data_IF_877111686161
#
_entry.id   IF_877111686161
#
_cell.length_a   1.000
_cell.length_b   1.000
_cell.length_c   1.000
_cell.angle_alpha   90.00
_cell.angle_beta   90.00
_cell.angle_gamma   90.00
#
_symmetry.space_group_name_H-M   'P 1'
#
loop_
_entity.id
_entity.type
_entity.pdbx_description
1 polymer ?
#
# COMPACT_ATOMS: atom_id res chain seq x y z
N UNK A 1 5.81 16.04 6.72
CA UNK A 1 7.10 15.21 7.51
C UNK A 1 6.47 14.25 8.88
N UNK A 2 5.48 15.34 9.71
CA UNK A 2 4.96 15.15 10.68
C UNK A 2 3.53 14.16 10.40
N UNK A 3 2.82 14.53 9.72
CA UNK A 3 1.85 13.30 9.32
C UNK A 3 2.00 12.03 8.67
N UNK A 4 3.00 11.86 8.10
CA UNK A 4 3.94 10.60 7.46
C UNK A 4 4.29 10.06 9.35
N UNK A 5 5.04 10.21 9.83
CA UNK A 5 5.66 9.70 11.20
C UNK A 5 4.63 9.96 12.13
N UNK A 6 2.96 10.65 12.44
CA UNK A 6 1.88 9.73 13.16
C UNK A 6 1.41 8.83 12.15
N UNK A 7 0.84 9.07 10.79
CA UNK A 7 0.73 8.07 10.26
C UNK A 7 1.21 6.24 9.98
N UNK A 8 2.66 6.57 10.25
CA UNK A 8 3.04 5.18 11.05
C UNK A 8 3.31 4.82 12.26
N UNK A 9 3.53 6.14 12.99
CA UNK A 9 3.18 5.41 14.22
C UNK A 9 2.23 4.93 14.71
N UNK A 10 0.83 5.31 14.11
CA UNK A 10 -0.56 4.77 14.18
C UNK A 10 -1.16 3.02 13.62
N UNK A 11 -0.25 3.29 12.49
CA UNK A 11 -0.18 1.15 11.77
C UNK A 11 0.94 0.70 13.15
N UNK A 12 1.90 0.73 13.39
CA UNK A 12 2.46 0.40 14.28
C UNK A 12 1.94 0.04 15.40
N UNK A 13 1.35 1.22 16.25
CA UNK A 13 0.55 0.57 17.39
C UNK A 13 -0.11 -0.31 16.89
N UNK A 14 -1.44 -0.27 15.93
CA UNK A 14 -2.55 -0.96 15.63
C UNK A 14 -1.37 -2.65 15.79
N UNK A 15 -0.53 -2.48 14.64
CA UNK A 15 0.28 -3.63 14.55
C UNK A 15 0.57 -4.38 16.06
N UNK A 16 1.28 -3.58 16.80
CA UNK A 16 1.93 -3.62 18.09
C UNK A 16 0.67 -4.40 18.94
N UNK A 17 -0.04 -4.16 19.04
CA UNK A 17 -1.21 -4.72 20.12
C UNK A 17 -1.32 -6.76 19.50
N UNK A 18 -1.01 -7.18 18.37
CA UNK A 18 -1.49 -8.18 17.39
C UNK A 18 0.09 -9.12 17.84
N UNK A 19 -1.08 -10.56 17.82
CA UNK A 19 0.16 -11.78 17.72
C UNK A 19 -0.08 -12.07 16.02
N UNK A 20 1.50 -13.17 16.05
CA UNK A 20 1.97 -13.13 14.75
C UNK A 20 0.47 -13.15 13.06
N UNK A 21 -0.35 -14.67 13.29
CA UNK A 21 -0.75 -14.86 12.77
C UNK A 21 -2.34 -13.65 12.24
N UNK A 22 -2.59 -12.82 13.54
CA UNK A 22 -3.65 -11.82 13.48
C UNK A 22 -2.67 -10.52 12.80
N UNK A 23 -1.60 -10.28 13.31
CA UNK A 23 -0.42 -9.31 11.93
C UNK A 23 -0.92 -9.33 10.78
N UNK A 24 -0.93 -11.25 10.25
CA UNK A 24 -0.80 -11.22 8.69
C UNK A 24 -2.58 -10.66 8.37
N UNK A 25 -3.59 -11.19 9.63
CA UNK A 25 -4.99 -10.85 8.68
C UNK A 25 -4.92 -9.00 9.06
N UNK A 26 -4.60 -8.47 9.54
CA UNK A 26 -4.79 -6.94 9.52
C UNK A 26 -4.03 -6.61 8.36
N UNK A 27 -2.96 -7.27 8.22
CA UNK A 27 -2.52 -6.35 7.43
C UNK A 27 -3.04 -6.59 5.44
N UNK A 28 -3.51 -7.86 5.60
CA UNK A 28 -4.54 -8.56 4.76
C UNK A 28 -5.75 -7.48 4.49
N UNK A 29 -6.75 -7.12 5.49
CA UNK A 29 -7.67 -6.52 5.85
C UNK A 29 -7.49 -4.87 5.22
N UNK A 30 -6.07 -4.52 5.43
CA UNK A 30 -4.80 -2.91 4.79
C UNK A 30 -5.54 -3.15 3.71
N UNK A 31 -5.19 -4.14 3.04
CA UNK A 31 -4.55 -3.98 1.37
C UNK A 31 -6.62 -4.25 0.70
N UNK A 32 -7.06 -4.62 1.50
CA UNK A 32 -8.87 -4.50 1.06
C UNK A 32 -9.41 -3.13 0.40
N UNK A 33 -8.45 -1.83 1.42
CA UNK A 33 -8.66 -0.67 1.48
C UNK A 33 -7.88 0.28 0.64
N UNK A 34 -6.92 -0.92 -0.32
CA UNK A 34 -6.10 -0.21 -1.33
C UNK A 34 -6.51 0.87 -2.29
N UNK A 35 -6.47 1.89 -2.52
CA UNK A 35 -6.65 2.26 -3.80
C UNK A 35 -6.01 2.04 -5.09
N UNK A 36 -6.79 1.36 -5.61
CA UNK A 36 -6.56 0.81 -6.85
C UNK A 36 -6.22 1.71 -8.49
N UNK A 37 -5.10 0.92 -9.14
CA UNK A 37 -4.50 1.50 -10.57
C UNK A 37 -5.60 0.79 -11.19
N UNK A 38 -6.47 1.64 -12.26
CA UNK A 38 -7.29 0.97 -13.16
C UNK A 38 -6.92 -0.11 -14.25
N UNK A 39 -7.40 -1.11 -14.43
CA UNK A 39 -7.19 -1.94 -15.47
C UNK A 39 -6.39 -1.37 -16.78
N UNK A 40 -6.87 -0.46 -17.37
CA UNK A 40 -6.04 0.50 -18.43
C UNK A 40 -4.84 0.68 -17.92
N UNK A 41 -4.82 0.98 -17.05
CA UNK A 41 -2.99 1.82 -16.43
C UNK A 41 -2.23 0.41 -16.07
N UNK A 42 -2.65 -1.06 -15.44
CA UNK A 42 -1.83 -1.89 -15.76
C UNK A 42 -0.92 -2.36 -16.50
N UNK A 43 -0.25 -1.22 -17.25
CA UNK A 43 0.82 -1.34 -18.16
C UNK A 43 2.17 -1.95 -17.75
N UNK A 44 2.82 -2.60 -18.54
CA UNK A 44 3.90 -3.14 -18.48
C UNK A 44 4.91 -1.64 -17.79
N UNK A 45 4.71 -0.45 -18.24
CA UNK A 45 5.08 1.03 -17.81
C UNK A 45 5.24 1.02 -16.27
N UNK A 46 3.88 0.84 -15.78
CA UNK A 46 3.85 1.00 -14.03
C UNK A 46 3.92 -0.14 -13.34
N UNK A 47 4.53 -1.16 -13.90
CA UNK A 47 4.74 -2.94 -13.53
C UNK A 47 6.11 -2.62 -12.85
N UNK A 48 6.02 -3.34 -11.43
CA UNK A 48 6.71 -3.64 -10.71
C UNK A 48 7.55 -4.56 -10.96
N UNK A 49 8.81 -4.76 -11.26
CA UNK A 49 9.33 -5.99 -12.43
C UNK A 49 10.13 -6.76 -11.23
N UNK A 50 10.41 -6.05 -10.05
CA UNK A 50 11.01 -6.89 -9.09
C UNK A 50 10.00 -7.56 -7.95
N UNK A 51 9.23 -7.55 -8.22
CA UNK A 51 7.88 -8.14 -7.22
C UNK A 51 7.63 -9.58 -7.97
N UNK A 52 7.73 -10.29 -7.60
CA UNK A 52 7.38 -12.15 -8.03
C UNK A 52 5.88 -12.15 -8.01
N UNK A 53 4.79 -11.40 -7.11
CA UNK A 53 3.90 -11.01 -7.35
C UNK A 53 3.33 -10.17 -8.61
N UNK A 54 2.36 -10.39 -9.58
CA UNK A 54 2.35 -8.82 -10.47
C UNK A 54 1.71 -8.01 -9.51
N UNK A 55 2.02 -6.69 -10.09
CA UNK A 55 2.33 -5.63 -9.10
C UNK A 55 2.18 -4.24 -9.95
N UNK A 56 1.59 -3.50 -9.83
CA UNK A 56 1.95 -1.91 -10.55
C UNK A 56 1.63 -1.06 -9.63
N UNK A 57 2.28 -0.19 -9.91
CA UNK A 57 2.26 1.58 -9.13
C UNK A 57 2.24 2.86 -10.62
N UNK A 58 0.93 3.47 -9.50
CA UNK A 58 1.10 5.09 -10.52
C UNK A 58 1.04 5.96 -9.59
N UNK A 59 1.90 6.76 -10.22
CA UNK A 59 2.40 8.05 -8.83
C UNK A 59 1.71 8.60 -9.35
N UNK A 60 0.83 10.16 -8.97
CA UNK A 60 0.50 11.57 -9.51
C UNK A 60 1.17 12.41 -8.75
N UNK A 61 1.91 13.64 -8.99
CA UNK A 61 2.08 14.64 -8.13
C UNK A 61 2.10 15.98 -8.79
N UNK A 62 1.01 16.63 -7.63
CA UNK A 62 0.12 18.10 -8.16
C UNK A 62 -0.25 18.64 -6.79
N UNK A 63 0.13 19.96 -7.04
CA UNK A 63 0.40 20.93 -5.72
C UNK A 63 1.10 20.36 -4.55
N UNK A 64 1.97 20.03 -4.98
CA UNK A 64 2.68 19.40 -3.25
C UNK A 64 2.32 18.27 -3.05
N UNK A 65 1.50 18.06 -3.25
CA UNK A 65 0.90 16.52 -2.90
C UNK A 65 1.18 15.39 -3.65
N UNK A 66 1.53 14.25 -3.25
CA UNK A 66 1.54 13.09 -3.86
C UNK A 66 0.21 12.06 -3.75
N UNK A 67 0.04 11.83 -5.07
CA UNK A 67 -0.93 10.12 -5.04
C UNK A 67 -0.77 9.19 -5.60
N UNK A 68 -0.70 8.19 -4.72
CA UNK A 68 -0.41 6.71 -5.00
C UNK A 68 -1.34 5.99 -5.02
N UNK A 69 -1.60 5.18 -6.78
CA UNK A 69 -2.29 4.05 -6.33
C UNK A 69 -1.85 3.07 -7.32
N UNK A 70 -2.00 1.91 -6.13
CA UNK A 70 -1.44 0.47 -6.78
C UNK A 70 -2.39 -0.88 -6.69
N UNK A 71 -2.15 -2.16 -7.29
CA UNK A 71 -2.32 -3.26 -7.39
C UNK A 71 -1.48 -4.59 -7.30
N UNK A 72 -1.88 -5.54 -6.63
CA UNK A 72 -1.02 -6.51 -6.59
C UNK A 72 -1.61 -7.73 -6.37
N UNK A 73 -1.72 -8.77 -6.86
CA UNK A 73 -2.17 -9.95 -7.43
C UNK A 73 -1.95 -10.48 -5.80
N UNK A 74 -0.87 -10.51 -5.09
CA UNK A 74 -1.12 -10.62 -3.68
C UNK A 74 -1.53 -9.85 -2.88
N UNK A 75 -2.04 -10.48 -2.27
CA UNK A 75 -2.93 -9.82 -0.77
C UNK A 75 -2.30 -9.18 0.72
N UNK A 76 -1.00 -10.08 0.41
CA UNK A 76 0.11 -9.09 1.19
C UNK A 76 0.40 -7.95 0.90
N UNK A 77 1.17 -8.20 -0.46
CA UNK A 77 1.52 -7.28 -0.68
C UNK A 77 0.21 -5.90 -1.09
N UNK A 78 -0.49 -6.34 -0.97
CA UNK A 78 -1.72 -5.27 -1.17
C UNK A 78 -1.58 -4.17 0.13
N UNK A 79 -1.75 -5.18 1.32
CA UNK A 79 -1.33 -4.67 2.18
C UNK A 79 -0.30 -3.42 2.86
N UNK A 80 0.71 -4.00 2.28
CA UNK A 80 1.84 -3.22 2.36
C UNK A 80 1.76 -2.14 1.82
N UNK A 81 1.38 -2.16 0.65
CA UNK A 81 1.18 -0.72 -0.45
C UNK A 81 -0.39 0.02 0.17
N UNK A 82 -0.78 -0.31 1.06
CA UNK A 82 -1.67 0.36 1.52
C UNK A 82 -1.22 1.13 2.93
N UNK A 83 0.09 0.59 3.59
CA UNK A 83 0.92 1.08 4.42
C UNK A 83 1.30 2.38 3.54
N UNK A 84 1.99 2.45 2.96
CA UNK A 84 2.74 3.17 1.84
C UNK A 84 1.29 3.88 1.50
N UNK A 85 0.60 4.10 1.45
CA UNK A 85 -0.48 5.00 0.81
C UNK A 85 -1.19 6.05 2.06
N UNK A 86 -1.07 5.14 3.09
CA UNK A 86 -1.87 5.83 4.50
C UNK A 86 -0.23 6.95 4.54
N UNK A 87 0.62 6.37 4.94
CA UNK A 87 1.95 7.02 5.08
C UNK A 87 1.63 8.30 4.46
N UNK A 88 1.57 8.14 2.84
CA UNK A 88 1.85 9.52 1.99
C UNK A 88 0.55 9.99 1.92
#
# INVERSE_FOLDING_TARGET
>A
MDNIKNNLANIRDGFSILDGQDKLVYLIDLGKKLDHVNEAERTEHNKIHACTSQTWLKLNYEDDLVEMKAFSESSVVKGLLRILQIAF
#
